data_IF_381334270117
#
_entry.id   IF_381334270117
#
_cell.length_a   1.000
_cell.length_b   1.000
_cell.length_c   1.000
_cell.angle_alpha   90.00
_cell.angle_beta   90.00
_cell.angle_gamma   90.00
#
_symmetry.space_group_name_H-M   'P 1'
#
loop_
_entity.id
_entity.type
_entity.pdbx_description
1 polymer ?
#
# COMPACT_ATOMS: atom_id res chain seq x y z
N UNK A 1 12.41 46.92 -8.52
CA UNK A 1 10.66 46.40 -9.62
C UNK A 1 10.95 45.34 -9.95
N UNK A 2 10.35 43.93 -8.79
CA UNK A 2 10.58 42.81 -8.46
C UNK A 2 10.21 41.95 -9.40
N UNK A 3 10.93 41.48 -10.24
CA UNK A 3 9.99 40.54 -11.26
C UNK A 3 9.15 39.39 -10.65
N UNK A 4 8.09 38.93 -11.58
CA UNK A 4 6.83 38.46 -11.28
C UNK A 4 7.13 37.43 -10.37
N UNK A 5 6.77 37.30 -9.47
CA UNK A 5 5.76 36.42 -8.64
C UNK A 5 4.40 35.45 -9.18
N UNK A 6 4.55 34.85 -9.88
CA UNK A 6 3.47 33.70 -10.33
C UNK A 6 2.56 33.51 -8.99
N UNK A 7 1.82 33.62 -8.66
CA UNK A 7 1.00 32.98 -7.80
C UNK A 7 0.87 31.64 -7.51
N UNK A 8 1.84 31.15 -6.69
CA UNK A 8 1.97 29.29 -6.69
C UNK A 8 0.64 29.21 -6.68
N UNK A 9 -0.72 29.31 -5.96
CA UNK A 9 -2.05 28.42 -5.97
C UNK A 9 -2.23 28.73 -7.41
N UNK A 10 -2.56 29.37 -8.09
CA UNK A 10 -2.47 29.69 -9.68
C UNK A 10 -1.17 28.62 -10.52
N UNK A 11 -0.14 28.61 -10.47
CA UNK A 11 0.94 27.10 -10.82
C UNK A 11 0.00 26.27 -10.83
N UNK A 12 -0.15 25.64 -9.33
CA UNK A 12 -0.76 24.48 -9.03
C UNK A 12 -2.22 24.06 -9.74
N UNK A 13 -3.16 25.45 -9.63
CA UNK A 13 -3.84 25.15 -10.79
C UNK A 13 -4.15 24.94 -12.50
N UNK A 14 -3.03 25.19 -12.86
CA UNK A 14 -2.40 25.19 -13.71
C UNK A 14 -1.87 23.54 -14.17
N UNK A 15 -1.36 22.83 -13.24
CA UNK A 15 -0.83 21.76 -13.58
C UNK A 15 -1.53 20.69 -13.46
N UNK A 16 -2.72 21.77 -12.95
CA UNK A 16 -4.33 20.14 -12.79
C UNK A 16 -4.90 20.38 -14.25
N UNK A 17 -4.63 21.16 -14.90
CA UNK A 17 -5.67 21.43 -16.13
C UNK A 17 -5.69 20.37 -17.13
N UNK A 18 -7.20 19.83 -17.91
CA UNK A 18 -6.97 19.04 -18.68
C UNK A 18 -6.16 19.69 -19.99
N UNK A 19 -6.36 21.14 -20.19
CA UNK A 19 -5.29 21.20 -21.54
C UNK A 19 -4.16 20.98 -21.31
N UNK A 20 -3.36 20.20 -21.99
CA UNK A 20 -1.80 19.97 -21.99
C UNK A 20 -1.12 21.14 -22.04
N UNK A 21 -1.66 22.06 -22.83
CA UNK A 21 -0.62 23.38 -22.99
C UNK A 21 -0.64 24.39 -21.81
N UNK A 22 -1.51 24.32 -20.99
CA UNK A 22 -1.64 24.64 -19.81
C UNK A 22 -0.75 24.54 -19.11
N UNK A 23 -1.06 22.92 -18.92
CA UNK A 23 -0.49 22.29 -17.66
C UNK A 23 1.33 22.19 -17.85
N UNK A 24 1.70 21.69 -19.14
CA UNK A 24 2.91 21.86 -19.58
C UNK A 24 3.77 23.44 -19.16
N UNK A 25 3.45 24.29 -19.35
CA UNK A 25 3.71 25.50 -19.00
C UNK A 25 3.45 25.47 -17.51
N UNK A 26 2.24 25.51 -16.83
CA UNK A 26 2.98 25.40 -15.39
C UNK A 26 3.87 24.65 -15.33
N UNK A 27 3.70 23.28 -15.20
CA UNK A 27 4.91 22.41 -14.84
C UNK A 27 6.24 23.17 -15.13
N UNK A 28 6.38 23.08 -16.31
CA UNK A 28 8.12 24.41 -16.51
C UNK A 28 8.11 25.75 -15.90
N UNK A 29 7.31 26.19 -15.03
CA UNK A 29 7.20 27.48 -15.13
C UNK A 29 7.84 26.74 -13.51
N UNK A 30 7.17 26.13 -12.63
CA UNK A 30 7.29 24.88 -11.00
C UNK A 30 8.43 24.76 -11.16
N UNK A 31 9.22 23.74 -12.32
CA UNK A 31 10.82 23.34 -12.31
C UNK A 31 11.66 24.56 -12.05
N UNK A 32 11.27 25.76 -12.56
CA UNK A 32 12.14 26.83 -12.51
C UNK A 32 12.20 27.43 -10.87
N UNK A 33 11.40 27.05 -9.84
CA UNK A 33 11.61 27.63 -8.34
C UNK A 33 12.88 26.86 -7.99
N UNK A 34 13.33 27.61 -7.29
CA UNK A 34 14.60 27.20 -6.61
C UNK A 34 14.11 26.06 -5.32
N UNK A 35 15.00 24.91 -5.21
CA UNK A 35 14.59 24.14 -4.23
C UNK A 35 14.52 24.83 -3.22
N UNK A 36 15.07 26.02 -2.23
CA UNK A 36 15.03 25.92 -1.28
C UNK A 36 13.55 26.74 -1.04
N UNK A 37 12.72 27.32 -1.82
CA UNK A 37 11.71 27.81 -1.63
C UNK A 37 10.33 27.04 -2.04
N UNK A 38 10.61 25.63 -2.89
CA UNK A 38 9.69 24.81 -3.47
C UNK A 38 8.83 24.03 -2.06
N UNK A 39 9.65 23.62 -1.26
CA UNK A 39 9.32 23.02 0.35
C UNK A 39 7.80 23.81 0.84
N UNK A 40 8.69 24.80 1.35
CA UNK A 40 8.20 25.89 2.10
C UNK A 40 6.72 26.47 1.01
N UNK A 41 7.14 26.79 0.00
CA UNK A 41 5.24 27.36 -0.93
C UNK A 41 4.99 26.23 -1.11
N UNK A 42 4.70 24.55 -1.11
CA UNK A 42 3.98 23.52 -1.08
C UNK A 42 3.59 23.22 0.17
N UNK A 43 3.98 23.59 1.13
CA UNK A 43 3.39 23.01 2.69
C UNK A 43 2.55 24.19 3.10
N UNK A 44 2.84 25.27 2.67
CA UNK A 44 2.42 26.87 3.15
C UNK A 44 0.96 26.51 2.22
N UNK A 45 1.46 25.91 1.24
CA UNK A 45 -0.17 25.60 0.03
C UNK A 45 -0.87 24.61 0.69
N UNK A 46 -0.60 23.59 1.18
CA UNK A 46 -1.53 22.70 2.29
C UNK A 46 -2.16 23.20 3.11
N UNK A 47 -1.16 24.00 4.18
CA UNK A 47 -1.40 24.15 4.99
C UNK A 47 -2.83 25.49 5.11
N UNK A 48 -3.14 25.84 4.08
CA UNK A 48 -3.71 27.26 4.05
C UNK A 48 -5.15 26.24 3.51
N UNK A 49 -6.38 26.34 4.55
CA UNK A 49 -7.52 25.99 4.63
C UNK A 49 -8.38 26.11 3.66
N UNK A 50 -8.12 27.64 3.20
CA UNK A 50 -9.32 28.17 2.42
C UNK A 50 -9.09 27.62 0.97
N UNK A 51 -7.98 26.86 0.62
CA UNK A 51 -7.97 25.66 -0.62
C UNK A 51 -8.48 24.97 -1.05
N UNK A 52 -9.15 24.40 -2.39
CA UNK A 52 -9.94 23.29 -2.34
C UNK A 52 -9.02 21.72 -1.85
N UNK A 53 -9.37 20.75 -1.75
CA UNK A 53 -8.73 19.42 -1.38
C UNK A 53 -7.51 19.37 -2.11
N UNK A 54 -8.44 18.85 -3.21
CA UNK A 54 -7.58 18.57 -4.45
C UNK A 54 -6.41 19.14 -5.01
N UNK A 55 -6.22 20.46 -5.33
CA UNK A 55 -5.12 21.53 -5.06
C UNK A 55 -3.85 21.53 -4.17
N UNK A 56 -4.59 21.39 -2.73
CA UNK A 56 -4.18 20.83 -1.26
C UNK A 56 -3.41 19.70 -1.42
N UNK A 57 -3.99 18.36 -2.06
CA UNK A 57 -3.68 17.42 -2.32
C UNK A 57 -2.62 17.01 -3.08
N UNK A 58 -2.24 18.00 -4.71
CA UNK A 58 -1.30 18.71 -5.47
C UNK A 58 0.07 18.69 -4.86
N UNK A 59 -0.15 19.54 -4.10
CA UNK A 59 0.42 20.17 -3.37
C UNK A 59 1.67 19.03 -2.66
N UNK A 60 0.73 18.22 -1.50
CA UNK A 60 1.65 17.13 -0.72
C UNK A 60 2.49 16.27 -1.91
N UNK A 61 1.58 15.80 -3.01
CA UNK A 61 2.15 15.21 -4.11
C UNK A 61 3.26 15.32 -4.41
N UNK A 62 3.28 16.78 -4.95
CA UNK A 62 4.70 17.45 -5.04
C UNK A 62 5.64 17.53 -4.24
N UNK A 63 5.16 17.58 -2.72
CA UNK A 63 6.30 17.54 -1.51
C UNK A 63 6.97 16.01 -1.55
N UNK A 64 5.84 15.04 -1.57
CA UNK A 64 6.75 13.56 -1.47
C UNK A 64 7.32 13.54 -2.96
N UNK A 65 7.22 13.61 -3.74
CA UNK A 65 8.25 14.07 -4.89
C UNK A 65 9.92 14.92 -4.62
N UNK A 66 9.82 15.84 -4.28
CA UNK A 66 10.32 16.36 -3.82
C UNK A 66 11.22 16.15 -2.73
N UNK A 67 11.38 15.23 -1.92
CA UNK A 67 11.52 14.96 -0.94
C UNK A 67 11.89 13.51 -1.09
N UNK A 68 11.55 12.56 -1.74
CA UNK A 68 12.27 11.36 -2.45
C UNK A 68 13.45 11.66 -3.33
N UNK A 69 13.40 12.95 -3.93
CA UNK A 69 14.56 12.77 -5.17
C UNK A 69 15.80 14.15 -5.15
N UNK A 70 15.20 14.07 -3.57
CA UNK A 70 16.49 15.75 -3.28
C UNK A 70 16.30 15.58 -1.66
N UNK A 71 15.60 14.83 -1.20
CA UNK A 71 16.61 14.82 0.53
C UNK A 71 16.99 15.48 1.37
N UNK A 72 18.62 15.51 1.09
CA UNK A 72 19.69 15.81 1.55
C UNK A 72 19.69 17.20 1.22
N UNK A 73 19.60 17.72 -0.39
CA UNK A 73 19.51 19.33 -0.51
C UNK A 73 18.61 20.11 -0.31
N UNK A 74 17.58 19.62 -0.07
CA UNK A 74 16.04 20.28 0.89
C UNK A 74 16.62 20.93 1.69
N UNK A 75 16.55 20.07 2.52
CA UNK A 75 17.37 20.49 3.95
C UNK A 75 18.50 21.56 3.95
N UNK A 76 18.96 21.18 3.04
CA UNK A 76 20.59 21.79 3.36
C UNK A 76 20.37 23.53 2.96
N UNK A 77 19.87 23.37 1.18
CA UNK A 77 19.51 24.26 1.00
C UNK A 77 18.09 25.34 1.52
N UNK A 78 17.02 24.59 1.95
CA UNK A 78 16.44 25.76 2.79
C UNK A 78 16.86 26.03 4.31
N UNK A 79 18.14 25.35 4.74
CA UNK A 79 18.45 25.78 6.14
C UNK A 79 17.13 25.16 7.01
N UNK A 80 16.29 24.44 6.96
CA UNK A 80 15.05 24.25 7.82
C UNK A 80 16.41 22.84 8.55
N UNK A 81 15.60 22.99 9.87
CA UNK A 81 16.49 21.73 10.98
C UNK A 81 14.91 20.84 10.88
N UNK A 82 16.20 19.15 10.38
CA UNK A 82 15.73 18.37 10.27
C UNK A 82 14.47 17.87 11.46
N UNK A 83 14.92 17.89 12.65
CA UNK A 83 14.06 16.96 13.72
C UNK A 83 13.37 18.27 14.15
N UNK A 84 12.95 19.73 13.59
CA UNK A 84 12.10 19.83 13.86
C UNK A 84 11.08 20.25 12.68
N UNK A 85 10.96 20.18 11.70
CA UNK A 85 10.34 19.66 10.28
C UNK A 85 9.71 17.97 10.77
N UNK A 86 10.27 17.40 10.89
CA UNK A 86 10.11 15.77 11.12
C UNK A 86 9.16 16.22 12.42
N UNK A 87 9.11 16.62 13.74
CA UNK A 87 8.41 16.50 14.54
C UNK A 87 6.81 17.39 14.22
N UNK A 88 7.07 19.21 13.62
CA UNK A 88 6.10 19.61 13.14
C UNK A 88 5.28 18.49 11.97
N UNK A 89 5.76 17.93 11.19
CA UNK A 89 5.19 16.67 9.83
C UNK A 89 4.31 15.99 10.60
N UNK A 90 4.84 15.40 11.73
CA UNK A 90 4.13 14.44 12.67
C UNK A 90 2.90 15.32 13.12
N UNK A 91 2.79 16.34 14.16
CA UNK A 91 1.75 17.10 14.54
C UNK A 91 0.55 17.14 13.28
N UNK A 92 1.10 18.20 12.03
CA UNK A 92 0.34 18.21 11.18
C UNK A 92 -0.63 16.76 10.35
N UNK A 93 0.32 16.00 10.82
CA UNK A 93 -0.36 14.30 9.78
C UNK A 93 -1.47 14.04 11.53
N UNK A 94 -1.14 14.05 12.39
CA UNK A 94 -1.94 13.72 13.72
C UNK A 94 -3.29 14.57 13.69
N UNK A 95 -2.99 15.93 13.27
CA UNK A 95 -4.37 16.45 13.42
C UNK A 95 -5.00 16.77 11.84
N UNK A 96 -4.73 16.30 10.71
CA UNK A 96 -5.30 16.08 9.51
C UNK A 96 -6.76 15.28 9.84
N UNK A 97 -8.07 15.35 8.91
CA UNK A 97 -9.00 15.17 9.33
C UNK A 97 -9.81 14.62 7.89
N UNK A 98 -8.93 15.29 6.93
CA UNK A 98 -9.49 14.69 5.65
C UNK A 98 -8.93 13.95 5.14
N UNK A 99 -9.80 12.63 5.33
CA UNK A 99 -8.87 11.03 4.61
C UNK A 99 -7.79 11.13 3.37
N UNK A 100 -8.18 12.13 2.62
CA UNK A 100 -7.36 12.13 1.40
C UNK A 100 -6.06 12.80 1.66
N UNK A 101 -6.31 13.89 1.84
CA UNK A 101 -4.98 14.51 2.66
C UNK A 101 -3.58 13.43 3.55
N UNK A 102 -4.85 13.06 4.78
CA UNK A 102 -4.00 12.32 5.60
C UNK A 102 -3.37 11.04 5.21
N UNK A 103 -3.64 9.90 3.58
CA UNK A 103 -3.01 9.56 3.04
C UNK A 103 -1.71 10.00 2.51
N UNK A 104 -1.96 10.86 1.59
CA UNK A 104 -0.88 11.79 1.30
C UNK A 104 0.24 12.25 1.73
N UNK A 105 -0.08 12.82 3.22
CA UNK A 105 0.94 12.58 4.77
C UNK A 105 1.57 11.27 5.18
N UNK A 106 0.96 10.65 5.45
CA UNK A 106 1.22 9.25 5.01
C UNK A 106 2.24 8.87 4.26
N UNK A 107 1.99 9.34 3.18
CA UNK A 107 3.14 8.47 1.79
C UNK A 107 4.14 9.82 2.06
N UNK A 108 4.53 10.79 2.46
CA UNK A 108 5.88 11.61 2.72
C UNK A 108 6.26 11.55 4.13
N UNK A 109 5.01 10.67 5.26
CA UNK A 109 5.84 10.52 6.05
C UNK A 109 7.04 8.99 6.11
N UNK A 110 6.12 7.87 5.29
CA UNK A 110 6.93 7.10 4.64
C UNK A 110 8.34 7.29 4.39
N UNK A 111 8.30 8.18 3.51
CA UNK A 111 9.33 8.71 2.67
C UNK A 111 10.46 9.55 3.42
N UNK A 112 10.19 10.55 4.64
CA UNK A 112 11.07 10.88 5.45
C UNK A 112 11.39 9.95 6.24
N UNK A 113 10.75 9.09 6.69
CA UNK A 113 11.20 7.53 7.49
C UNK A 113 12.44 6.84 6.69
N UNK A 114 11.98 6.72 5.36
CA UNK A 114 12.71 5.76 4.46
C UNK A 114 14.32 6.76 5.12
N UNK A 115 14.16 8.00 4.11
CA UNK A 115 15.90 8.55 4.41
C UNK A 115 16.54 8.64 6.16
N UNK A 116 15.81 8.38 6.75
CA UNK A 116 15.99 8.52 7.95
C UNK A 116 16.66 7.20 8.43
N UNK A 117 17.18 6.13 7.53
CA UNK A 117 17.51 4.93 8.11
C UNK A 117 18.89 4.93 7.38
N UNK A 118 19.89 4.65 8.54
CA UNK A 118 21.41 4.58 8.34
C UNK A 118 21.44 3.76 7.27
N UNK A 119 22.13 3.87 6.04
CA UNK A 119 22.59 3.11 4.70
C UNK A 119 23.60 1.79 5.44
N UNK A 120 24.57 2.55 6.51
CA UNK A 120 25.87 1.26 6.59
C UNK A 120 25.05 0.92 7.85
N UNK A 121 24.37 1.18 8.97
CA UNK A 121 23.60 -0.28 9.75
C UNK A 121 22.87 -0.76 9.78
N UNK A 122 21.73 0.22 8.46
CA UNK A 122 20.50 -0.22 8.83
C UNK A 122 19.25 -0.36 9.62
N UNK A 123 19.95 1.03 10.29
CA UNK A 123 19.44 1.17 11.85
C UNK A 123 18.65 2.69 11.70
N UNK A 124 17.20 2.74 12.37
CA UNK A 124 16.23 4.04 12.37
C UNK A 124 16.61 4.98 13.22
N UNK A 125 17.33 5.95 12.58
CA UNK A 125 17.87 7.24 12.97
C UNK A 125 16.46 7.81 13.75
N UNK A 126 15.81 7.72 13.29
CA UNK A 126 14.61 8.91 13.74
C UNK A 126 13.50 8.25 14.99
N UNK A 127 13.69 8.49 16.20
CA UNK A 127 13.35 8.51 17.10
C UNK A 127 12.04 8.72 17.16
N UNK A 128 10.91 9.75 16.42
CA UNK A 128 10.18 10.38 16.47
C UNK A 128 9.18 9.43 15.83
N UNK A 129 9.60 8.84 14.53
CA UNK A 129 8.15 7.96 13.59
C UNK A 129 8.69 6.60 14.28
N UNK A 130 9.19 6.53 15.64
CA UNK A 130 8.92 5.13 16.45
C UNK A 130 7.80 5.33 18.11
N UNK A 131 7.89 6.52 17.84
CA UNK A 131 7.45 6.93 18.81
C UNK A 131 6.25 7.57 18.14
N UNK A 132 5.87 8.09 17.14
CA UNK A 132 4.51 8.11 16.36
C UNK A 132 3.75 6.29 15.72
N UNK A 133 4.64 4.91 15.74
CA UNK A 133 4.73 3.96 15.56
C UNK A 133 3.89 3.37 16.85
N UNK A 134 4.26 3.76 18.02
CA UNK A 134 4.06 3.70 18.80
C UNK A 134 2.41 3.75 19.97
N UNK A 135 2.33 5.06 19.22
CA UNK A 135 0.71 5.53 19.35
C UNK A 135 -0.16 5.28 18.52
N UNK A 136 -0.07 5.04 16.95
CA UNK A 136 -0.80 4.09 16.05
C UNK A 136 -0.87 2.78 16.67
N UNK A 137 0.22 2.18 17.34
CA UNK A 137 -0.16 1.15 17.78
C UNK A 137 -1.30 0.65 18.94
N UNK A 138 -1.72 1.55 19.57
CA UNK A 138 -1.84 1.91 21.23
C UNK A 138 -3.01 2.63 20.77
N UNK A 139 -3.15 3.85 19.97
CA UNK A 139 -4.87 4.37 19.82
C UNK A 139 -6.31 3.80 19.65
N UNK A 140 -6.83 4.09 20.01
CA UNK A 140 -8.77 3.00 19.79
C UNK A 140 -9.28 4.41 18.35
N UNK A 141 -8.08 5.48 17.98
CA UNK A 141 -8.82 5.82 16.78
C UNK A 141 -8.52 4.94 16.02
N UNK A 142 -9.46 4.37 14.82
CA UNK A 142 -9.21 3.46 13.88
C UNK A 142 -8.45 4.33 12.50
N UNK A 143 -8.90 5.58 12.02
CA UNK A 143 -7.55 6.42 11.32
C UNK A 143 -5.89 6.17 12.28
N UNK A 144 -5.86 6.59 13.27
CA UNK A 144 -4.28 6.52 13.75
C UNK A 144 -3.72 4.59 12.86
N UNK A 145 -4.71 3.49 13.64
CA UNK A 145 -4.10 2.29 13.31
C UNK A 145 -4.07 2.25 11.71
N UNK A 146 -4.81 2.79 10.63
CA UNK A 146 -4.67 2.70 9.75
C UNK A 146 -3.49 3.70 8.98
N UNK A 147 -3.24 4.40 9.56
CA UNK A 147 -1.84 5.44 9.04
C UNK A 147 -1.05 4.58 9.65
N UNK A 148 -0.56 4.03 11.02
CA UNK A 148 0.30 2.97 11.60
C UNK A 148 0.36 1.70 10.29
N UNK A 149 -0.45 1.48 10.22
CA UNK A 149 -0.17 -0.13 9.27
C UNK A 149 0.42 0.45 7.69
N UNK A 150 -0.23 1.36 7.02
CA UNK A 150 0.24 2.20 5.91
C UNK A 150 1.67 2.63 5.56
N UNK A 151 1.87 3.33 7.25
CA UNK A 151 3.59 3.32 7.28
C UNK A 151 4.64 2.50 6.81
N UNK A 152 3.91 1.35 7.98
CA UNK A 152 4.72 -0.06 7.64
C UNK A 152 4.70 -0.92 6.59
N UNK A 153 3.61 -0.33 5.66
CA UNK A 153 3.34 -1.02 4.53
C UNK A 153 4.05 -0.46 3.60
N UNK A 154 4.23 0.34 3.77
CA UNK A 154 5.17 1.73 2.69
C UNK A 154 6.48 1.48 3.01
N UNK A 155 6.98 1.14 4.33
CA UNK A 155 8.46 1.42 4.67
C UNK A 155 8.35 -0.17 5.70
N UNK A 156 8.25 -1.01 4.97
CA UNK A 156 8.65 -2.58 5.59
C UNK A 156 9.93 -2.69 6.41
N UNK A 157 11.20 -1.92 5.97
CA UNK A 157 12.16 -1.79 7.19
C UNK A 157 12.18 -0.63 7.67
N UNK A 158 11.30 -0.40 8.12
CA UNK A 158 11.40 0.94 9.03
C UNK A 158 12.20 0.45 10.37
N UNK A 159 12.09 -0.85 10.97
CA UNK A 159 12.60 -1.20 12.48
C UNK A 159 13.89 -1.29 11.88
N UNK A 160 14.57 -1.41 11.08
CA UNK A 160 16.01 -1.66 10.99
C UNK A 160 16.22 -2.46 11.16
N UNK A 161 18.04 -2.60 11.23
CA UNK A 161 18.52 -3.31 12.29
C UNK A 161 17.88 -4.20 13.42
N UNK A 162 16.94 -3.47 14.12
CA UNK A 162 16.70 -4.01 15.34
C UNK A 162 14.91 -4.56 15.20
N UNK A 163 14.82 -4.72 14.07
CA UNK A 163 13.30 -5.36 13.79
C UNK A 163 12.89 -6.39 15.34
N UNK A 164 14.13 -7.64 15.24
CA UNK A 164 13.62 -8.58 16.25
C UNK A 164 13.52 -7.81 18.09
N UNK A 165 14.29 -6.89 17.79
CA UNK A 165 14.13 -6.29 19.15
C UNK A 165 12.62 -5.80 19.35
N UNK A 166 12.16 -5.07 18.31
CA UNK A 166 10.64 -5.16 18.70
C UNK A 166 9.55 -6.17 18.32
N UNK A 167 10.04 -7.01 17.87
CA UNK A 167 9.23 -7.81 17.07
C UNK A 167 7.68 -8.29 18.04
N UNK A 168 7.78 -8.57 19.62
CA UNK A 168 6.87 -8.95 20.50
C UNK A 168 5.70 -7.63 19.98
N UNK A 169 6.05 -6.53 20.02
CA UNK A 169 5.35 -5.28 20.01
C UNK A 169 4.98 -5.25 18.62
N UNK A 170 5.48 -5.52 17.32
CA UNK A 170 5.10 -5.46 16.22
C UNK A 170 4.34 -6.79 16.36
N UNK A 171 4.16 -7.99 16.58
CA UNK A 171 3.12 -8.49 16.28
C UNK A 171 2.05 -8.63 17.22
N UNK A 172 2.18 -7.68 18.46
CA UNK A 172 0.68 -7.45 19.37
C UNK A 172 -0.11 -6.59 18.62
N UNK A 173 0.76 -6.03 17.76
CA UNK A 173 0.03 -4.15 17.12
C UNK A 173 -0.64 -4.82 15.63
N UNK A 174 0.02 -5.79 14.90
CA UNK A 174 -0.69 -6.92 14.16
C UNK A 174 -1.69 -7.43 14.33
N UNK A 175 -2.01 -8.32 15.68
CA UNK A 175 -3.05 -9.20 15.74
C UNK A 175 -4.21 -8.14 16.00
N UNK A 176 -3.81 -7.42 17.39
CA UNK A 176 -4.86 -6.60 17.32
C UNK A 176 -5.36 -5.57 16.04
N UNK A 177 -4.45 -5.11 15.43
CA UNK A 177 -5.00 -4.26 13.86
C UNK A 177 -6.04 -5.74 12.85
N UNK A 178 -5.48 -6.88 12.74
CA UNK A 178 -5.83 -7.75 12.26
C UNK A 178 -7.43 -8.29 12.66
N UNK A 179 -7.86 -7.93 14.00
CA UNK A 179 -9.06 -8.49 14.95
C UNK A 179 -9.98 -6.77 15.18
N UNK A 180 -9.42 -5.37 14.57
CA UNK A 180 -10.12 -4.82 14.68
C UNK A 180 -11.62 -4.70 14.34
N UNK A 181 -12.46 -5.34 15.17
CA UNK A 181 -13.66 -5.53 14.98
C UNK A 181 -14.43 -4.76 14.35
N UNK A 182 -14.68 -3.07 14.51
CA UNK A 182 -15.24 -2.04 14.31
C UNK A 182 -14.88 -1.94 12.70
N UNK A 183 -13.81 -1.47 12.02
CA UNK A 183 -13.50 -1.03 10.77
C UNK A 183 -12.64 -2.12 10.25
N UNK A 184 -13.03 -2.38 9.00
CA UNK A 184 -12.44 -3.16 7.62
C UNK A 184 -11.55 -2.69 6.88
N UNK A 185 -11.26 -1.09 6.90
CA UNK A 185 -10.29 -0.38 6.89
C UNK A 185 -8.67 -0.69 7.29
N UNK A 186 -8.86 -0.69 8.69
CA UNK A 186 -7.92 -0.97 9.64
C UNK A 186 -7.45 -2.85 9.35
N UNK A 187 -8.21 -3.82 9.06
CA UNK A 187 -8.16 -4.76 9.12
C UNK A 187 -7.47 -5.36 7.54
N UNK A 188 -7.65 -4.48 6.46
CA UNK A 188 -6.85 -4.65 4.94
C UNK A 188 -5.60 -3.88 5.02
N UNK A 189 -5.90 -2.81 5.73
CA UNK A 189 -4.61 -2.50 5.99
C UNK A 189 -3.42 -2.79 6.58
N UNK A 190 -4.33 -3.91 7.89
CA UNK A 190 -3.20 -4.57 8.78
C UNK A 190 -2.64 -5.88 7.59
N UNK A 191 -3.47 -6.45 7.00
CA UNK A 191 -2.90 -7.35 6.14
C UNK A 191 -1.85 -7.22 5.08
N UNK A 192 -1.90 -5.94 4.33
CA UNK A 192 -1.03 -5.12 3.26
C UNK A 192 -0.15 -5.24 3.99
N UNK A 193 0.10 -4.59 5.44
CA UNK A 193 1.40 -4.35 6.18
C UNK A 193 2.11 -5.65 6.55
N UNK A 194 1.44 -6.52 7.09
CA UNK A 194 1.66 -7.96 7.52
C UNK A 194 2.35 -8.20 6.53
N UNK A 195 1.55 -8.19 5.10
CA UNK A 195 2.45 -9.05 3.84
C UNK A 195 3.62 -8.48 3.74
N UNK A 196 3.64 -6.97 3.23
CA UNK A 196 5.03 -6.34 3.03
C UNK A 196 6.07 -6.34 4.14
N UNK A 197 5.51 -6.42 5.51
CA UNK A 197 7.10 -6.53 6.47
C UNK A 197 7.40 -8.10 6.14
N UNK A 198 6.52 -9.21 6.05
CA UNK A 198 6.98 -10.45 5.98
C UNK A 198 8.18 -10.74 5.26
N UNK A 199 7.31 -10.56 3.82
CA UNK A 199 7.81 -10.46 2.71
C UNK A 199 9.60 -9.96 2.56
N UNK A 200 9.37 -8.36 3.09
CA UNK A 200 10.97 -8.02 3.45
C UNK A 200 11.48 -8.74 4.47
N UNK A 201 11.55 -9.15 4.88
CA UNK A 201 11.92 -10.07 6.18
C UNK A 201 12.09 -11.75 6.26
N UNK A 202 12.48 -11.89 4.78
CA UNK A 202 11.75 -13.63 4.16
C UNK A 202 13.18 -14.19 4.40
N UNK A 203 14.22 -13.69 4.84
CA UNK A 203 15.65 -14.20 5.09
C UNK A 203 15.83 -14.21 6.52
N UNK A 204 15.31 -13.32 7.23
CA UNK A 204 15.16 -13.38 8.59
C UNK A 204 14.02 -14.36 9.41
N UNK A 205 14.74 -15.91 9.83
CA UNK A 205 13.74 -16.89 9.94
C UNK A 205 13.30 -16.40 11.25
N UNK A 206 14.12 -15.45 12.14
CA UNK A 206 13.48 -15.21 13.95
C UNK A 206 12.01 -14.63 13.48
N UNK A 207 12.11 -13.43 12.80
CA UNK A 207 11.41 -12.59 12.77
C UNK A 207 10.23 -13.32 12.17
N UNK A 208 9.98 -13.82 10.83
CA UNK A 208 9.14 -14.34 10.39
C UNK A 208 8.59 -16.16 11.41
N UNK A 209 9.07 -16.46 11.92
CA UNK A 209 8.88 -17.48 12.74
C UNK A 209 8.23 -16.90 13.92
N UNK A 210 8.19 -15.56 14.39
CA UNK A 210 7.88 -15.07 15.31
C UNK A 210 6.13 -14.60 14.84
N UNK A 211 6.11 -14.27 13.37
CA UNK A 211 4.84 -13.85 12.80
C UNK A 211 4.06 -14.98 12.51
N UNK A 212 4.45 -15.92 11.90
CA UNK A 212 3.98 -17.31 11.47
C UNK A 212 2.62 -17.79 11.65
N UNK A 213 2.33 -17.23 13.28
CA UNK A 213 0.86 -17.47 13.67
C UNK A 213 -0.09 -16.84 13.75
N UNK A 214 0.55 -15.77 12.66
CA UNK A 214 -0.72 -14.26 12.73
C UNK A 214 -1.19 -14.69 11.48
N UNK A 215 -0.83 -16.21 10.72
CA UNK A 215 -1.43 -16.26 9.66
C UNK A 215 -2.87 -16.73 9.57
N UNK A 216 -3.76 -17.53 10.95
CA UNK A 216 -5.37 -17.83 11.02
C UNK A 216 -5.79 -16.56 10.98
N UNK A 217 -5.30 -15.39 11.42
CA UNK A 217 -5.87 -14.31 11.37
C UNK A 217 -6.05 -13.15 10.21
N UNK A 218 -5.05 -13.69 9.22
CA UNK A 218 -4.94 -12.93 8.18
C UNK A 218 -5.82 -13.66 7.31
N UNK A 219 -5.76 -15.05 7.63
CA UNK A 219 -7.17 -15.86 6.57
C UNK A 219 -8.36 -15.03 6.86
N UNK A 220 -8.55 -15.23 8.27
CA UNK A 220 -10.06 -14.48 8.88
C UNK A 220 -10.32 -13.22 7.98
N UNK A 221 -9.45 -12.58 8.09
CA UNK A 221 -9.73 -11.01 7.42
C UNK A 221 -10.31 -11.78 5.74
N UNK A 222 -9.57 -12.08 5.14
CA UNK A 222 -9.35 -12.55 3.70
C UNK A 222 -11.52 -13.26 3.95
N UNK A 223 -11.46 -14.39 5.02
CA UNK A 223 -12.86 -14.53 4.67
C UNK A 223 -13.75 -13.93 5.06
N UNK A 224 -13.63 -12.71 6.00
CA UNK A 224 -14.91 -11.68 5.99
C UNK A 224 -14.98 -10.87 5.13
N UNK A 225 -14.16 -10.30 4.36
CA UNK A 225 -13.88 -9.53 3.34
C UNK A 225 -14.79 -10.68 1.91
N UNK A 226 -14.73 -11.56 1.76
CA UNK A 226 -15.76 -12.44 1.22
C UNK A 226 -17.01 -12.55 1.80
N UNK A 227 -17.31 -12.97 2.66
CA UNK A 227 -18.39 -13.27 3.37
C UNK A 227 -19.24 -11.82 3.56
N UNK A 228 -18.64 -10.69 3.40
CA UNK A 228 -19.67 -9.41 3.37
C UNK A 228 -19.60 -8.66 1.95
N UNK A 229 -18.99 -9.07 1.22
CA UNK A 229 -18.56 -8.19 0.16
C UNK A 229 -18.41 -6.27 0.29
N UNK A 230 -18.75 -6.08 1.63
CA UNK A 230 -18.14 -4.71 1.92
C UNK A 230 -17.19 -3.89 1.46
N UNK A 231 -16.08 -4.57 0.80
CA UNK A 231 -14.75 -4.23 0.74
C UNK A 231 -14.04 -4.57 -0.70
N UNK A 232 -13.11 -4.55 -0.88
CA UNK A 232 -12.60 -5.17 -2.01
C UNK A 232 -12.02 -6.36 -1.64
N UNK A 233 -11.24 -7.02 -3.06
CA UNK A 233 -10.34 -8.25 -2.93
C UNK A 233 -9.14 -8.14 -2.36
N UNK A 234 -8.61 -6.89 -2.28
CA UNK A 234 -7.44 -6.92 -2.01
C UNK A 234 -6.67 -7.83 -0.56
N UNK A 235 -7.42 -8.23 0.04
CA UNK A 235 -6.76 -9.04 1.40
C UNK A 235 -6.39 -10.32 0.62
N UNK A 236 -7.14 -11.03 -0.50
CA UNK A 236 -7.08 -11.97 -1.00
C UNK A 236 -5.74 -12.01 -1.85
N UNK A 237 -5.59 -10.71 -2.52
CA UNK A 237 -4.58 -10.42 -3.59
C UNK A 237 -3.34 -10.27 -2.54
N UNK A 238 -3.02 -9.71 -1.43
CA UNK A 238 -1.91 -9.77 -0.22
C UNK A 238 -1.94 -11.02 -0.21
N UNK A 239 -2.83 -12.02 0.15
CA UNK A 239 -2.77 -13.75 0.83
C UNK A 239 -1.70 -14.60 -0.63
N UNK A 240 -2.24 -14.31 -2.38
CA UNK A 240 -1.33 -14.45 -3.03
C UNK A 240 -0.13 -14.14 -3.50
N UNK A 241 0.39 -12.99 -2.64
CA UNK A 241 1.70 -12.19 -3.37
C UNK A 241 2.19 -12.85 -2.16
N UNK A 242 1.41 -12.93 -0.61
CA UNK A 242 2.50 -14.05 0.33
C UNK A 242 2.74 -15.43 -0.08
N UNK A 243 2.13 -16.03 -0.88
CA UNK A 243 2.12 -17.24 -1.26
C UNK A 243 2.88 -17.33 -2.13
N UNK A 244 3.52 -16.49 -3.45
CA UNK A 244 4.14 -16.31 -4.40
C UNK A 244 5.57 -16.25 -3.38
N UNK A 245 5.71 -15.31 -2.02
CA UNK A 245 6.64 -14.87 -2.37
C UNK A 245 7.40 -15.51 -1.19
N UNK A 246 6.58 -16.14 0.15
CA UNK A 246 7.16 -16.83 1.11
C UNK A 246 5.36 -17.84 1.41
N UNK A 247 5.96 -19.34 0.58
CA UNK A 247 4.98 -20.36 1.01
C UNK A 247 5.15 -20.90 2.24
N UNK A 248 6.47 -20.97 2.36
CA UNK A 248 6.82 -22.07 3.30
C UNK A 248 5.73 -21.48 4.50
N UNK A 249 5.47 -20.35 5.04
CA UNK A 249 4.65 -20.13 5.97
C UNK A 249 3.32 -20.16 5.89
N UNK A 250 2.21 -20.80 5.07
CA UNK A 250 1.25 -21.33 4.41
C UNK A 250 1.33 -22.56 4.16
N UNK A 251 2.07 -23.48 4.27
CA UNK A 251 1.97 -24.88 4.16
C UNK A 251 0.94 -25.71 4.83
N UNK A 252 1.40 -25.40 6.52
CA UNK A 252 0.68 -25.26 7.99
C UNK A 252 -1.30 -25.40 7.33
N UNK A 253 -1.63 -24.30 6.98
CA UNK A 253 -2.56 -24.14 6.55
C UNK A 253 -3.04 -24.07 5.06
N UNK A 254 -2.50 -24.75 4.33
CA UNK A 254 -2.45 -25.06 2.45
C UNK A 254 -4.00 -25.76 2.11
N UNK A 255 -4.53 -27.03 3.35
CA UNK A 255 -5.51 -27.15 3.34
C UNK A 255 -7.09 -27.12 3.48
N UNK A 256 -6.82 -25.51 4.41
CA UNK A 256 -7.68 -24.69 5.05
C UNK A 256 -7.83 -23.65 3.96
N UNK A 257 -6.58 -23.12 3.54
CA UNK A 257 -6.63 -21.81 2.80
C UNK A 257 -7.32 -22.61 1.02
N UNK A 258 -6.78 -23.43 1.03
CA UNK A 258 -7.39 -24.36 -0.40
C UNK A 258 -8.51 -24.58 -0.59
N UNK A 259 -9.32 -24.83 0.43
CA UNK A 259 -10.50 -25.20 0.53
C UNK A 259 -11.67 -24.00 0.58
N UNK A 260 -11.09 -22.89 1.34
CA UNK A 260 -11.41 -21.53 1.25
C UNK A 260 -11.53 -21.09 -0.46
N UNK A 261 -10.74 -20.81 -0.96
CA UNK A 261 -10.50 -20.29 -2.15
C UNK A 261 -11.68 -20.99 -3.31
N UNK A 262 -10.86 -22.44 -3.04
CA UNK A 262 -11.90 -23.49 -3.78
C UNK A 262 -13.32 -23.53 -3.77
N UNK A 263 -13.96 -23.00 -2.58
CA UNK A 263 -15.43 -22.55 -2.17
C UNK A 263 -15.44 -21.74 -2.88
N UNK A 264 -15.04 -20.35 -2.71
CA UNK A 264 -15.39 -18.82 -3.30
C UNK A 264 -15.24 -19.27 -5.00
N UNK A 265 -14.29 -19.51 -5.75
CA UNK A 265 -14.36 -20.04 -7.25
C UNK A 265 -15.39 -20.22 -7.61
N UNK A 266 -16.01 -21.52 -7.13
CA UNK A 266 -17.17 -22.35 -7.50
C UNK A 266 -18.18 -21.63 -7.33
N UNK A 267 -18.01 -20.29 -6.13
CA UNK A 267 -19.55 -19.70 -6.20
C UNK A 267 -19.75 -18.79 -6.72
N UNK A 268 -20.64 -19.29 -8.51
CA UNK A 268 -21.18 -18.14 -9.13
C UNK A 268 -21.86 -16.74 -8.89
N UNK A 269 -22.40 -16.82 -7.76
CA UNK A 269 -23.30 -15.49 -7.03
C UNK A 269 -22.16 -14.91 -6.16
N UNK A 270 -20.93 -15.33 -6.31
CA UNK A 270 -19.89 -14.48 -5.72
C UNK A 270 -19.59 -13.47 -7.23
N UNK A 271 -18.90 -12.36 -6.54
CA UNK A 271 -18.30 -10.84 -7.22
C UNK A 271 -16.85 -11.44 -7.96
N UNK A 272 -16.42 -11.32 -9.43
CA UNK A 272 -15.78 -11.92 -10.51
C UNK A 272 -14.25 -11.89 -9.56
N UNK A 273 -14.08 -10.32 -9.15
CA UNK A 273 -13.03 -10.31 -8.48
C UNK A 273 -12.01 -10.82 -7.17
N UNK A 274 -13.29 -11.81 -6.15
CA UNK A 274 -13.02 -12.06 -5.55
C UNK A 274 -12.83 -14.02 -5.61
N UNK A 275 -13.72 -14.21 -7.19
CA UNK A 275 -13.29 -15.34 -7.57
C UNK A 275 -11.65 -15.35 -7.95
N UNK A 276 -11.52 -14.86 -8.89
CA UNK A 276 -10.18 -14.06 -9.57
C UNK A 276 -9.05 -14.32 -8.65
N UNK A 277 -9.05 -13.64 -7.53
CA UNK A 277 -8.34 -13.14 -6.82
C UNK A 277 -7.78 -14.79 -5.68
N UNK A 278 -9.25 -15.72 -5.41
CA UNK A 278 -9.15 -17.11 -4.91
C UNK A 278 -8.15 -17.92 -5.96
N UNK A 279 -8.45 -17.55 -6.75
CA UNK A 279 -8.04 -18.59 -8.11
C UNK A 279 -6.25 -18.55 -8.03
N UNK A 280 -6.21 -17.14 -7.71
CA UNK A 280 -4.06 -16.51 -7.91
C UNK A 280 -4.09 -17.33 -6.40
N UNK A 281 -4.76 -16.91 -5.37
CA UNK A 281 -3.69 -17.87 -4.19
C UNK A 281 -3.92 -19.31 -4.37
N UNK A 282 -4.88 -19.66 -4.98
CA UNK A 282 -4.43 -21.18 -4.93
C UNK A 282 -3.29 -21.50 -6.61
N UNK A 283 -3.53 -20.84 -7.26
CA UNK A 283 -2.39 -20.89 -8.26
C UNK A 283 -1.16 -21.18 -7.55
N UNK A 284 -0.53 -19.27 -7.35
CA UNK A 284 0.83 -19.21 -5.81
C UNK A 284 1.17 -20.20 -5.47
N UNK A 285 -0.18 -20.76 -4.83
CA UNK A 285 0.00 -21.56 -3.55
C UNK A 285 0.83 -23.09 -3.93
N UNK A 286 0.32 -23.45 -4.88
CA UNK A 286 0.72 -24.09 -6.21
C UNK A 286 2.16 -24.59 -6.93
N UNK A 287 2.54 -23.18 -7.19
CA UNK A 287 3.83 -23.15 -7.58
C UNK A 287 4.98 -23.28 -6.25
N UNK A 288 4.76 -23.82 -5.07
CA UNK A 288 5.65 -24.32 -4.31
C UNK A 288 6.07 -25.85 -4.43
N UNK A 289 7.27 -25.61 -5.29
CA UNK A 289 7.66 -26.97 -6.20
C UNK A 289 7.89 -28.36 -5.05
N UNK A 290 8.72 -27.79 -3.94
CA UNK A 290 8.73 -29.18 -3.36
C UNK A 290 7.74 -29.38 -2.58
N UNK A 291 6.50 -28.69 -2.11
CA UNK A 291 5.31 -29.56 -1.56
C UNK A 291 4.46 -29.60 -2.56
N UNK A 292 4.11 -29.23 -3.72
CA UNK A 292 3.39 -29.66 -4.77
C UNK A 292 4.11 -31.15 -5.55
N UNK A 293 5.27 -31.40 -5.22
CA UNK A 293 5.83 -32.86 -5.61
C UNK A 293 5.43 -33.76 -4.93
N UNK A 294 4.94 -33.77 -3.39
CA UNK A 294 4.58 -34.56 -2.12
C UNK A 294 2.89 -34.46 -2.85
N UNK A 295 2.23 -33.72 -2.88
CA UNK A 295 0.93 -33.24 -2.65
C UNK A 295 -0.23 -33.18 -3.72
N UNK A 296 0.60 -32.75 -4.86
CA UNK A 296 -0.05 -32.02 -5.96
C UNK A 296 -0.90 -33.53 -6.14
N UNK A 297 -1.48 -34.54 -6.46
CA UNK A 297 -2.01 -35.50 -6.62
C UNK A 297 -3.51 -35.14 -6.19
N UNK A 298 -3.18 -34.44 -4.90
CA UNK A 298 -4.37 -34.08 -4.18
C UNK A 298 -5.21 -32.95 -4.36
N UNK A 299 -4.64 -32.07 -5.26
CA UNK A 299 -5.02 -30.71 -5.20
C UNK A 299 -4.63 -29.96 -6.64
N UNK A 300 -3.94 -30.73 -7.13
CA UNK A 300 -4.27 -30.00 -8.67
C UNK A 300 -5.26 -30.59 -9.29
N UNK A 301 -6.02 -31.77 -9.03
CA UNK A 301 -6.92 -32.40 -9.85
C UNK A 301 -8.55 -31.04 -9.89
N UNK A 302 -8.62 -31.03 -8.43
CA UNK A 302 -9.58 -29.39 -8.18
C UNK A 302 -9.32 -28.55 -8.46
N UNK A 303 -8.29 -27.77 -8.40
CA UNK A 303 -7.60 -26.66 -9.56
C UNK A 303 -7.73 -26.85 -11.19
N UNK A 304 -7.31 -27.38 -11.45
CA UNK A 304 -7.74 -27.79 -13.10
C UNK A 304 -9.04 -27.64 -13.43
N UNK A 305 -10.10 -28.39 -12.84
CA UNK A 305 -11.09 -28.28 -12.40
C UNK A 305 -11.76 -26.89 -12.79
N UNK A 306 -11.52 -26.47 -11.75
CA UNK A 306 -11.96 -24.93 -11.40
C UNK A 306 -11.64 -24.05 -13.11
N UNK A 307 -10.11 -24.03 -13.21
CA UNK A 307 -9.68 -23.70 -14.20
C UNK A 307 -10.85 -23.37 -15.16
N UNK A 308 -10.87 -24.51 -16.05
CA UNK A 308 -11.45 -25.52 -17.34
C UNK A 308 -13.53 -25.01 -17.06
N UNK A 309 -13.86 -24.52 -15.68
CA UNK A 309 -15.48 -24.32 -15.60
C UNK A 309 -14.72 -23.03 -15.49
N UNK A 310 -14.18 -21.77 -14.94
CA UNK A 310 -13.96 -20.59 -15.39
C UNK A 310 -13.70 -20.19 -17.01
N UNK A 311 -13.05 -21.26 -18.03
CA UNK A 311 -12.58 -20.70 -18.86
C UNK A 311 -14.12 -21.02 -20.00
N UNK A 312 -15.12 -21.80 -19.48
CA UNK A 312 -16.75 -21.96 -20.29
C UNK A 312 -17.54 -21.11 -19.17
N UNK A 313 -17.20 -19.66 -18.98
CA UNK A 313 -18.01 -18.73 -18.45
C UNK A 313 -17.64 -17.82 -19.63
N UNK A 314 -18.52 -17.84 -20.74
CA UNK A 314 -18.44 -16.98 -21.73
C UNK A 314 -19.23 -16.33 -21.65
N UNK A 315 -19.34 -14.50 -22.04
CA UNK A 315 -20.63 -13.62 -22.51
C UNK A 315 -21.10 -14.46 -23.63
N UNK A 316 -22.64 -14.22 -23.18
CA UNK A 316 -23.69 -14.87 -24.61
C UNK A 316 -24.18 -13.48 -25.74
N UNK A 317 -23.41 -12.70 -25.22
CA UNK A 317 -23.23 -11.78 -26.08
C UNK A 317 -22.39 -12.23 -27.51
N UNK A 318 -23.07 -12.93 -28.80
CA UNK A 318 -22.43 -13.62 -29.53
C UNK A 318 -21.95 -12.09 -30.77
N UNK A 319 -23.18 -11.07 -30.28
CA UNK A 319 -23.47 -9.99 -31.30
C UNK A 319 -22.06 -9.06 -30.91
N UNK A 320 -21.98 -8.60 -30.01
CA UNK A 320 -20.65 -7.46 -29.50
C UNK A 320 -19.73 -8.08 -29.52
N UNK A 321 -19.03 -9.85 -29.10
CA UNK A 321 -17.97 -10.20 -30.17
C UNK A 321 -17.72 -10.31 -30.88
N UNK A 322 -19.03 -10.83 -31.75
CA UNK A 322 -18.43 -10.73 -33.36
C UNK A 322 -18.28 -9.02 -34.39
N UNK A 323 -18.96 -8.07 -32.99
CA UNK A 323 -18.44 -6.77 -33.62
C UNK A 323 -17.61 -6.26 -33.20
N UNK A 324 -16.50 -7.00 -32.38
CA UNK A 324 -15.08 -6.49 -32.29
C UNK A 324 -14.03 -7.48 -33.25
N UNK A 325 -13.83 -6.15 -34.61
CA UNK A 325 -13.17 -6.25 -35.85
C UNK A 325 -11.94 -6.50 -36.07
N UNK A 326 -10.97 -6.50 -34.47
CA UNK A 326 -10.07 -6.50 -34.73
C UNK A 326 -9.51 -7.31 -33.43
N UNK A 327 -8.69 -8.31 -33.77
CA UNK A 327 -7.90 -8.43 -32.49
C UNK A 327 -6.87 -7.83 -31.52
N UNK A 328 -6.30 -7.03 -32.60
CA UNK A 328 -5.43 -6.20 -31.88
C UNK A 328 -5.95 -4.60 -31.67
N UNK A 329 -6.73 -4.04 -31.35
CA UNK A 329 -7.06 -2.93 -31.10
C UNK A 329 -7.41 -3.12 -29.07
N UNK A 330 -7.73 -3.79 -28.48
CA UNK A 330 -8.04 -4.01 -27.14
C UNK A 330 -6.80 -4.51 -26.57
N UNK A 331 -5.43 -4.82 -27.27
CA UNK A 331 -4.33 -5.19 -26.81
C UNK A 331 -3.48 -3.68 -25.94
N UNK A 332 -4.13 -2.72 -26.26
CA UNK A 332 -3.51 -1.71 -25.42
C UNK A 332 -4.03 -1.19 -24.25
N UNK A 333 -5.34 -1.86 -23.83
CA UNK A 333 -5.73 -1.41 -21.98
C UNK A 333 -4.54 -1.90 -21.11
N UNK A 334 -3.49 -1.04 -21.08
CA UNK A 334 -2.86 -0.61 -19.41
C UNK A 334 -3.06 -2.13 -18.72
N UNK A 335 -1.94 -3.42 -19.03
CA UNK A 335 -1.31 -3.44 -17.25
C UNK A 335 -0.55 -2.17 -16.99
N UNK A 336 -0.55 -1.29 -17.05
CA UNK A 336 0.55 -0.08 -16.25
C UNK A 336 0.10 -0.94 -14.46
N UNK A 337 1.17 -1.81 -14.51
CA UNK A 337 1.65 -1.99 -12.88
C UNK A 337 1.91 -0.25 -12.75
N UNK A 338 1.77 0.17 -11.72
CA UNK A 338 1.64 1.53 -10.83
C UNK A 338 2.56 0.93 -9.57
#
# INVERSE_FOLDING_TARGET
MAAGTVDFAQLLVGMMSSENEIREVAEKEYEKIALKDKGPLLFGHYSNVNYDIESRSMALVLLRRLVASSYEEFFRDSQIQKDHFHSEFIRYLSAEQQPVLKKRLTDILAELARNTIDENTGKQCWTGVMQFLELCATSEDPSFRETGMSLIENVPNIFGSDSIKYINDIKKMFHASLLFGANSSVRTAAVRAYVAFVCDNDEDTNVVKALSDLIPAVVKVCQHVVETEDDDDVPLQCLSDLAASLPKILIPHFASIFALCSSIVANQEKDESYRHSSLEVMVSMCESGNFMKKKGASYLPALIQQCLHLMTELDDDLNEWMAIDDANEDLDEEFVFF
#
